data_IF_617967395730
#
_entry.id   IF_617967395730
#
_cell.length_a   1.000
_cell.length_b   1.000
_cell.length_c   1.000
_cell.angle_alpha   90.00
_cell.angle_beta   90.00
_cell.angle_gamma   90.00
#
_symmetry.space_group_name_H-M   'P 1'
#
loop_
_entity.id
_entity.type
_entity.pdbx_description
1 polymer ?
#
# COMPACT_ATOMS: atom_id res chain seq x y z
N UNK A 1 0.87 20.60 6.54
CA UNK A 1 -0.09 19.61 6.85
C UNK A 1 -0.45 19.82 8.59
N UNK A 2 0.69 20.17 9.16
CA UNK A 2 0.01 20.27 10.73
C UNK A 2 -0.85 21.67 10.97
N UNK A 3 -0.89 22.71 10.14
CA UNK A 3 -2.00 23.56 10.08
C UNK A 3 -3.42 22.81 9.55
N UNK A 4 -3.35 22.16 8.69
CA UNK A 4 -4.69 21.57 8.07
C UNK A 4 -5.30 21.09 9.34
N UNK A 5 -4.65 20.00 9.56
CA UNK A 5 -4.76 19.26 10.72
C UNK A 5 -5.45 20.08 11.78
N UNK A 6 -4.80 21.30 12.62
CA UNK A 6 -5.13 22.16 13.22
C UNK A 6 -7.01 22.80 12.74
N UNK A 7 -7.25 22.90 11.48
CA UNK A 7 -8.31 23.44 10.64
C UNK A 7 -9.25 22.53 11.06
N UNK A 8 -9.55 21.51 10.46
CA UNK A 8 -9.90 20.34 11.26
C UNK A 8 -10.25 19.97 12.12
N UNK A 9 -9.51 20.25 13.24
CA UNK A 9 -10.08 20.43 14.74
C UNK A 9 -10.62 21.55 15.45
N UNK A 10 -10.88 22.96 14.75
CA UNK A 10 -11.71 23.87 15.02
C UNK A 10 -13.14 23.26 14.36
N UNK A 11 -13.51 22.57 13.80
CA UNK A 11 -14.96 22.13 13.10
C UNK A 11 -15.31 20.95 13.89
N UNK A 12 -15.62 21.30 14.85
CA UNK A 12 -16.64 20.49 15.92
C UNK A 12 -16.82 18.83 15.84
N UNK A 13 -16.50 18.67 17.33
CA UNK A 13 -18.22 18.07 17.85
C UNK A 13 -18.88 16.80 17.19
N UNK A 14 -18.23 15.49 16.65
CA UNK A 14 -18.60 14.25 16.78
C UNK A 14 -17.66 13.04 17.48
N UNK A 15 -18.42 11.96 17.88
CA UNK A 15 -17.41 10.70 18.37
C UNK A 15 -17.47 9.59 17.17
N UNK A 16 -16.92 10.13 16.01
CA UNK A 16 -16.52 9.28 14.96
C UNK A 16 -15.01 8.99 14.78
N UNK A 17 -14.47 7.84 14.94
CA UNK A 17 -13.35 7.77 14.91
C UNK A 17 -12.60 8.65 13.67
N UNK A 18 -11.27 9.09 14.64
CA UNK A 18 -10.85 10.35 14.27
C UNK A 18 -9.49 9.89 13.16
N UNK A 19 -9.99 9.19 12.14
CA UNK A 19 -8.65 9.13 11.21
C UNK A 19 -7.76 10.27 11.12
N UNK A 20 -6.67 10.42 11.34
CA UNK A 20 -5.66 11.57 10.69
C UNK A 20 -6.15 11.84 9.21
N UNK A 21 -5.81 13.36 8.72
CA UNK A 21 -5.65 13.61 7.28
C UNK A 21 -5.09 12.88 6.70
N UNK A 22 -3.84 12.34 7.30
CA UNK A 22 -3.02 11.64 6.56
C UNK A 22 -3.49 9.98 6.27
N UNK A 23 -4.42 9.97 6.95
CA UNK A 23 -4.96 8.44 7.09
C UNK A 23 -6.19 8.15 6.22
N UNK A 24 -6.88 9.57 5.79
CA UNK A 24 -7.92 9.76 5.14
C UNK A 24 -7.06 9.53 3.98
N UNK A 25 -6.50 10.28 3.45
CA UNK A 25 -5.55 10.69 1.97
C UNK A 25 -4.88 8.83 1.46
N UNK A 26 -4.81 8.58 2.17
CA UNK A 26 -4.11 7.18 2.24
C UNK A 26 -5.70 6.01 2.04
N UNK A 27 -6.53 6.48 2.96
CA UNK A 27 -7.44 5.38 2.59
C UNK A 27 -8.20 5.73 0.92
N UNK A 28 -8.01 7.41 0.44
CA UNK A 28 -8.65 7.58 -0.84
C UNK A 28 -7.73 6.82 -2.17
N UNK A 29 -6.50 7.02 -1.67
CA UNK A 29 -5.83 6.62 -2.76
C UNK A 29 -5.51 5.08 -2.74
N UNK A 30 -5.92 3.74 -1.74
CA UNK A 30 -6.16 2.80 -1.61
C UNK A 30 -7.50 2.68 -1.53
N UNK A 31 -8.37 3.22 -1.98
CA UNK A 31 -9.62 2.98 -2.41
C UNK A 31 -10.14 2.55 -4.26
N UNK A 32 -9.45 1.49 -4.00
CA UNK A 32 -9.91 0.91 -5.65
C UNK A 32 -11.30 0.64 -6.47
N UNK A 33 -12.19 0.77 -5.73
CA UNK A 33 -13.44 0.68 -6.48
C UNK A 33 -14.13 2.41 -6.88
N UNK A 34 -13.18 3.39 -6.72
CA UNK A 34 -14.02 4.83 -6.80
C UNK A 34 -12.46 5.58 -7.10
N UNK A 35 -12.75 5.58 -8.44
CA UNK A 35 -11.53 6.35 -9.16
C UNK A 35 -11.70 7.43 -8.88
N UNK A 36 -12.57 8.11 -8.69
CA UNK A 36 -12.81 9.65 -8.44
C UNK A 36 -11.73 10.31 -7.04
N UNK A 37 -10.65 9.87 -7.67
CA UNK A 37 -9.66 10.47 -6.09
C UNK A 37 -9.84 12.34 -6.25
N UNK A 38 -9.51 12.71 -7.16
CA UNK A 38 -9.90 14.31 -7.32
C UNK A 38 -10.55 14.64 -6.08
N UNK A 39 -12.12 14.56 -6.70
CA UNK A 39 -12.98 15.09 -6.12
C UNK A 39 -13.14 15.30 -4.59
N UNK A 40 -12.98 13.46 -4.60
CA UNK A 40 -12.97 12.71 -2.82
C UNK A 40 -11.71 14.33 -1.99
N UNK A 41 -10.66 14.18 -2.90
CA UNK A 41 -9.47 15.62 -2.22
C UNK A 41 -9.95 16.46 -2.24
N UNK A 42 -10.82 16.86 -2.83
CA UNK A 42 -11.60 18.29 -3.08
C UNK A 42 -12.32 18.29 -1.91
N UNK A 43 -13.10 17.23 -1.69
CA UNK A 43 -14.37 17.22 -0.56
C UNK A 43 -13.54 17.08 0.72
N UNK A 44 -12.55 16.19 0.58
CA UNK A 44 -11.84 16.07 2.13
C UNK A 44 -10.92 17.56 2.37
N UNK A 45 -10.46 18.43 1.70
CA UNK A 45 -10.03 19.76 1.32
C UNK A 45 -10.00 20.36 0.46
N UNK A 46 -10.21 21.66 0.08
CA UNK A 46 -10.27 22.26 -1.32
C UNK A 46 -8.65 22.73 -1.91
N UNK A 47 -8.01 23.16 -0.42
CA UNK A 47 -6.48 23.56 -1.01
C UNK A 47 -5.72 22.57 -1.02
N UNK A 48 -6.19 20.66 -0.62
CA UNK A 48 -5.07 19.77 -0.05
C UNK A 48 -3.88 19.72 -1.38
N UNK A 49 -4.59 19.61 -2.47
CA UNK A 49 -3.50 19.01 -3.67
C UNK A 49 -3.25 20.52 -4.27
N UNK A 50 -3.48 21.87 -4.01
CA UNK A 50 -2.68 23.21 -4.05
C UNK A 50 -1.80 23.19 -3.18
N UNK A 51 -1.98 23.00 -1.79
CA UNK A 51 -0.52 22.95 -0.98
C UNK A 51 0.19 21.47 -0.96
N UNK A 52 -0.17 20.70 -1.21
CA UNK A 52 0.76 19.40 -1.47
C UNK A 52 0.70 18.74 -2.59
N UNK A 53 0.86 18.73 -4.13
CA UNK A 53 0.55 18.63 -5.78
C UNK A 53 1.74 17.40 -5.36
N UNK A 54 2.36 17.06 -4.34
CA UNK A 54 2.94 15.43 -3.82
C UNK A 54 2.04 14.68 -4.41
N UNK A 55 0.57 14.52 -3.29
CA UNK A 55 -0.71 13.84 -3.39
C UNK A 55 -1.05 13.36 -4.58
N UNK A 56 -0.78 14.45 -5.47
CA UNK A 56 -1.54 13.93 -6.75
C UNK A 56 -0.81 12.98 -7.76
N UNK A 57 0.79 13.22 -7.05
CA UNK A 57 2.18 12.65 -7.82
C UNK A 57 1.81 10.85 -7.44
N UNK A 58 1.34 11.05 -6.03
CA UNK A 58 1.68 9.26 -5.75
C UNK A 58 0.24 9.24 -6.01
N UNK A 59 -0.80 9.64 -6.04
CA UNK A 59 -1.61 8.64 -6.46
C UNK A 59 -2.14 8.31 -7.88
N UNK A 60 -1.35 9.15 -9.07
CA UNK A 60 -1.47 8.90 -10.16
C UNK A 60 -0.05 8.00 -10.16
N UNK A 61 1.05 7.64 -9.42
CA UNK A 61 1.79 6.63 -9.30
C UNK A 61 1.39 5.41 -9.01
N UNK A 62 0.54 5.17 -7.83
CA UNK A 62 -0.25 4.06 -7.35
C UNK A 62 -1.23 3.44 -8.03
N UNK A 63 -1.89 4.07 -9.17
CA UNK A 63 -2.63 4.10 -9.89
C UNK A 63 -3.00 3.61 -11.07
N UNK A 64 -1.55 3.34 -11.68
CA UNK A 64 -0.74 3.61 -12.72
C UNK A 64 0.15 2.02 -12.73
N UNK A 65 0.51 2.14 -11.42
CA UNK A 65 1.02 0.99 -11.43
C UNK A 65 0.04 -0.20 -10.90
N UNK A 66 -1.12 0.22 -10.31
CA UNK A 66 -2.31 -1.15 -10.37
C UNK A 66 -2.99 -1.38 -11.65
N UNK A 67 -2.38 -0.31 -12.40
CA UNK A 67 -3.25 -0.35 -13.98
C UNK A 67 -2.72 -1.74 -14.48
N UNK A 68 -1.27 -1.53 -14.81
CA UNK A 68 -0.53 -2.91 -14.89
C UNK A 68 -0.89 -4.29 -14.86
N UNK A 69 -1.16 -4.78 -13.30
CA UNK A 69 -1.70 -5.43 -12.36
C UNK A 69 -3.10 -6.21 -13.22
N UNK A 70 -4.23 -5.11 -13.17
CA UNK A 70 -5.25 -5.16 -13.71
C UNK A 70 -5.08 -5.66 -15.20
N UNK A 71 -4.54 -4.58 -16.27
CA UNK A 71 -4.11 -5.33 -17.83
C UNK A 71 -3.82 -6.53 -17.89
N UNK A 72 -2.70 -6.81 -17.03
CA UNK A 72 -1.10 -7.78 -17.10
C UNK A 72 -0.05 -7.25 -17.95
N UNK A 73 -0.69 -6.03 -18.16
CA UNK A 73 0.43 -5.53 -19.35
C UNK A 73 1.95 -5.31 -18.86
N UNK A 74 2.72 -5.88 -19.36
CA UNK A 74 4.11 -6.41 -19.27
C UNK A 74 5.03 -5.38 -19.88
N UNK A 75 4.85 -4.85 -20.60
CA UNK A 75 5.41 -3.85 -21.52
C UNK A 75 4.84 -2.34 -21.15
N UNK A 76 4.00 -2.14 -20.75
CA UNK A 76 3.73 -1.07 -19.70
C UNK A 76 4.73 -0.78 -18.81
N UNK A 77 4.77 -2.01 -17.58
CA UNK A 77 5.56 -2.08 -16.41
C UNK A 77 7.02 -1.50 -16.62
N UNK A 78 7.93 -1.74 -18.03
CA UNK A 78 9.08 -1.30 -17.95
C UNK A 78 9.14 0.69 -18.33
N UNK A 79 7.87 0.62 -19.47
CA UNK A 79 7.73 2.38 -19.07
C UNK A 79 7.64 2.94 -18.01
N UNK A 80 6.39 2.30 -17.44
CA UNK A 80 6.06 3.02 -16.11
C UNK A 80 7.58 3.03 -14.87
N UNK A 81 8.46 1.89 -14.98
CA UNK A 81 9.47 1.91 -14.31
C UNK A 81 10.31 3.20 -14.67
N UNK A 82 10.20 3.53 -16.25
CA UNK A 82 11.49 4.26 -16.41
C UNK A 82 11.15 5.83 -15.98
N UNK A 83 9.59 6.22 -16.32
CA UNK A 83 9.00 7.06 -16.20
C UNK A 83 9.66 7.56 -14.58
N UNK A 84 9.36 6.97 -13.83
CA UNK A 84 9.39 7.16 -12.68
C UNK A 84 10.64 7.40 -11.61
N UNK A 85 11.90 6.36 -12.29
CA UNK A 85 13.06 6.60 -11.77
C UNK A 85 14.12 7.50 -11.94
N UNK A 86 13.56 8.61 -12.63
CA UNK A 86 14.36 10.19 -12.37
C UNK A 86 13.26 11.11 -11.73
N UNK A 87 12.23 10.69 -11.24
CA UNK A 87 11.19 11.17 -10.20
C UNK A 87 11.90 12.37 -9.27
N UNK A 88 12.05 13.23 -8.76
CA UNK A 88 12.52 14.09 -7.89
C UNK A 88 12.22 13.91 -6.32
N UNK A 89 11.65 12.52 -6.19
CA UNK A 89 11.08 12.11 -4.95
C UNK A 89 12.15 10.86 -4.50
N UNK A 90 13.15 11.09 -3.59
CA UNK A 90 13.99 10.20 -3.05
C UNK A 90 13.39 8.67 -2.66
N UNK A 91 12.12 8.87 -1.74
CA UNK A 91 11.26 7.66 -1.56
C UNK A 91 10.69 6.63 -2.74
N UNK A 92 10.43 7.78 -3.97
CA UNK A 92 9.21 6.88 -5.33
C UNK A 92 11.11 6.18 -5.69
N UNK A 93 12.31 7.07 -5.95
CA UNK A 93 13.01 6.29 -6.99
C UNK A 93 13.70 4.94 -5.83
N UNK A 94 13.78 5.18 -4.47
CA UNK A 94 14.03 3.93 -3.78
C UNK A 94 13.17 2.64 -4.02
N UNK A 95 11.50 2.89 -4.41
CA UNK A 95 10.41 2.25 -4.95
C UNK A 95 10.95 1.31 -6.04
N UNK A 96 11.01 2.64 -7.59
CA UNK A 96 11.58 1.78 -8.42
C UNK A 96 12.37 1.24 -8.01
N UNK A 97 13.83 1.19 -7.39
CA UNK A 97 15.07 0.41 -7.32
C UNK A 97 14.61 -0.75 -6.70
N UNK A 98 13.38 -0.78 -5.48
CA UNK A 98 12.77 -2.66 -5.21
C UNK A 98 12.54 -3.41 -6.75
N UNK A 99 11.75 -2.43 -7.28
CA UNK A 99 10.82 -2.92 -7.99
C UNK A 99 11.64 -3.90 -9.10
N UNK A 100 12.85 -2.68 -9.46
CA UNK A 100 13.78 -3.37 -10.25
C UNK A 100 14.92 -4.21 -9.88
N UNK A 101 15.16 -4.53 -8.34
CA UNK A 101 16.18 -5.51 -8.35
C UNK A 101 15.15 -6.88 -8.39
N UNK A 102 13.50 -6.87 -8.08
CA UNK A 102 13.08 -8.48 -8.22
C UNK A 102 11.92 -7.72 -9.18
N UNK A 103 12.75 -7.48 -10.57
CA UNK A 103 11.83 -7.60 -11.79
C UNK A 103 10.91 -9.05 -12.50
N UNK A 104 12.07 -9.64 -12.16
CA UNK A 104 11.65 -11.07 -12.68
C UNK A 104 10.16 -11.90 -12.07
N UNK A 105 10.01 -11.46 -10.44
CA UNK A 105 9.12 -11.53 -9.71
C UNK A 105 7.77 -10.46 -9.54
N UNK A 106 8.17 -9.37 -9.87
CA UNK A 106 7.04 -8.25 -10.29
C UNK A 106 6.45 -8.92 -11.77
N UNK A 107 7.06 -9.35 -12.51
CA UNK A 107 6.58 -9.58 -14.42
C UNK A 107 5.77 -10.50 -14.04
N UNK A 108 6.28 -12.09 -13.46
CA UNK A 108 5.49 -13.12 -13.50
C UNK A 108 4.07 -12.48 -12.37
N UNK A 109 4.27 -12.09 -11.66
CA UNK A 109 3.09 -11.59 -10.72
C UNK A 109 2.13 -10.94 -11.59
N UNK A 110 2.09 -10.11 -12.40
CA UNK A 110 1.48 -9.71 -13.46
C UNK A 110 1.17 -10.29 -14.24
N UNK A 111 1.42 -11.32 -15.02
CA UNK A 111 1.26 -12.53 -16.34
C UNK A 111 0.44 -13.49 -15.22
N UNK A 112 1.23 -14.26 -14.17
CA UNK A 112 0.51 -15.21 -13.32
C UNK A 112 -1.10 -15.01 -13.04
N UNK A 113 -2.08 -15.92 -12.62
CA UNK A 113 -2.96 -15.93 -12.38
C UNK A 113 -2.80 -16.32 -10.35
N UNK A 114 -1.54 -16.74 -9.88
CA UNK A 114 -1.11 -16.90 -8.57
C UNK A 114 -0.69 -16.33 -8.13
N UNK A 115 -0.90 -16.19 -6.68
CA UNK A 115 -0.56 -15.17 -5.80
C UNK A 115 -0.10 -15.97 -4.59
N UNK A 116 1.31 -15.55 -4.19
CA UNK A 116 1.88 -15.98 -2.87
C UNK A 116 1.06 -15.63 -1.60
N UNK A 117 -0.44 -15.25 -1.63
CA UNK A 117 -1.03 -14.49 -0.76
C UNK A 117 -1.52 -16.03 0.81
N UNK A 118 -1.79 -16.85 0.23
CA UNK A 118 -2.11 -17.95 0.83
C UNK A 118 -0.62 -18.79 0.85
N UNK A 119 0.58 -18.42 1.09
CA UNK A 119 1.64 -19.20 0.94
C UNK A 119 2.30 -18.40 2.68
N UNK A 120 1.85 -17.00 1.95
CA UNK A 120 2.37 -16.01 3.24
C UNK A 120 1.41 -16.31 4.41
N UNK A 121 0.04 -15.87 3.94
CA UNK A 121 -0.94 -16.36 5.36
C UNK A 121 -0.08 -17.49 6.25
N UNK A 122 -0.08 -18.57 5.83
CA UNK A 122 0.57 -19.51 6.37
C UNK A 122 1.98 -19.52 7.12
N UNK A 123 3.02 -18.89 6.08
CA UNK A 123 3.92 -18.59 7.16
C UNK A 123 3.69 -17.58 7.75
N UNK A 124 2.92 -16.34 8.08
CA UNK A 124 2.62 -15.53 8.96
C UNK A 124 1.96 -16.44 10.15
N UNK A 125 1.06 -17.27 10.00
CA UNK A 125 0.47 -17.58 11.24
C UNK A 125 1.22 -18.51 11.81
N UNK A 126 2.52 -19.25 11.13
CA UNK A 126 3.28 -20.29 12.13
C UNK A 126 4.05 -19.38 12.73
N UNK A 127 4.77 -18.02 11.87
CA UNK A 127 5.01 -16.88 12.71
C UNK A 127 4.95 -16.77 13.94
N UNK A 128 3.60 -16.35 13.52
CA UNK A 128 2.76 -15.75 14.95
C UNK A 128 2.31 -16.73 15.89
N UNK A 129 2.29 -18.07 15.94
CA UNK A 129 2.55 -19.19 16.78
C UNK A 129 3.59 -19.52 17.32
N UNK A 130 5.02 -19.19 16.61
CA UNK A 130 6.40 -19.24 17.16
C UNK A 130 6.55 -17.90 18.04
N UNK A 131 5.84 -16.60 18.09
CA UNK A 131 6.16 -15.59 18.67
C UNK A 131 5.14 -15.81 19.81
N UNK A 132 4.07 -16.14 19.89
CA UNK A 132 2.85 -16.52 21.02
C UNK A 132 4.17 -17.24 22.15
N UNK A 133 4.71 -18.54 21.62
CA UNK A 133 5.73 -19.32 22.48
C UNK A 133 7.16 -19.10 22.72
N UNK A 134 7.40 -17.38 22.79
CA UNK A 134 8.56 -16.35 23.00
C UNK A 134 9.64 -16.87 22.04
N UNK A 135 9.63 -17.58 20.54
CA UNK A 135 10.58 -18.28 19.93
C UNK A 135 10.56 -19.46 20.48
N UNK A 136 10.53 -20.67 21.60
CA UNK A 136 10.95 -21.60 22.33
C UNK A 136 10.41 -23.18 21.23
N UNK A 137 9.81 -22.58 20.33
CA UNK A 137 8.72 -24.05 19.24
C UNK A 137 9.64 -24.28 18.27
N UNK A 138 10.64 -25.49 19.09
CA UNK A 138 10.88 -26.58 18.03
C UNK A 138 10.39 -26.84 17.07
N UNK A 139 10.66 -27.56 16.31
CA UNK A 139 9.74 -27.89 15.15
C UNK A 139 8.73 -29.11 15.55
N UNK A 140 9.05 -29.56 16.18
CA UNK A 140 7.51 -30.75 16.65
C UNK A 140 6.79 -30.14 17.79
N UNK A 141 7.00 -29.10 18.37
CA UNK A 141 6.18 -28.38 19.06
C UNK A 141 5.50 -27.67 18.13
N UNK A 142 5.68 -26.98 16.71
CA UNK A 142 4.87 -26.22 16.08
C UNK A 142 4.51 -26.74 15.42
N UNK A 143 4.56 -27.95 14.98
CA UNK A 143 3.98 -28.73 14.32
C UNK A 143 2.86 -29.17 15.09
N UNK A 144 2.66 -30.18 15.83
CA UNK A 144 1.59 -30.02 17.17
C UNK A 144 0.88 -28.67 17.19
N UNK A 145 0.81 -27.50 17.92
CA UNK A 145 0.00 -26.35 17.52
C UNK A 145 -0.53 -26.23 16.40
N UNK A 146 -0.14 -26.55 15.05
CA UNK A 146 -0.27 -26.13 13.65
C UNK A 146 -1.51 -26.98 13.21
N UNK A 147 -1.36 -28.42 13.82
CA UNK A 147 -2.03 -29.74 13.62
C UNK A 147 -3.39 -29.82 14.45
N UNK A 148 -3.00 -29.65 15.82
CA UNK A 148 -4.14 -30.30 16.51
C UNK A 148 -4.40 -28.68 17.26
N UNK A 149 -4.67 -27.29 17.07
CA UNK A 149 -5.02 -26.21 17.33
C UNK A 149 -5.31 -26.23 18.96
N UNK A 150 -4.19 -26.54 19.63
CA UNK A 150 -4.26 -26.10 21.16
C UNK A 150 -4.06 -25.09 21.26
#
# INVERSE_FOLDING_TARGET
MNKMIAEERKNKNVNTERLHLRQKILKIIWDFKNMDHQSRFEKLHHQLLGTYPEVSKLDELVSAFRDLFRNKDLDGLKEWINEYENSRSSFIQSFIRGIKKDQEAVSSSIKEPWSNGIVEGHVNRLKTIKRMMYGRAGFQVLKNRVLYQW
#
